data_IF_178933945998
#
_entry.id   IF_178933945998
#
_cell.length_a   1.000
_cell.length_b   1.000
_cell.length_c   1.000
_cell.angle_alpha   90.00
_cell.angle_beta   90.00
_cell.angle_gamma   90.00
#
_symmetry.space_group_name_H-M   'P 1'
#
loop_
_entity.id
_entity.type
_entity.pdbx_description
1 polymer ?
#
# COMPACT_ATOMS: atom_id res chain seq x y z
N UNK A 1 -0.74 -15.51 5.90
CA UNK A 1 0.37 -15.27 4.63
C UNK A 1 1.77 -16.53 5.19
N UNK A 2 2.72 -14.95 5.73
CA UNK A 2 3.67 -15.15 5.78
C UNK A 2 3.96 -16.00 7.02
N UNK A 3 3.72 -16.00 7.50
CA UNK A 3 3.56 -17.63 9.06
C UNK A 3 3.67 -18.84 8.45
N UNK A 4 3.10 -18.92 6.88
CA UNK A 4 3.37 -20.35 5.76
C UNK A 4 4.63 -20.40 5.37
N UNK A 5 5.84 -19.52 5.39
CA UNK A 5 6.71 -19.65 4.99
C UNK A 5 7.97 -19.89 6.26
N UNK A 6 8.98 -20.55 6.26
CA UNK A 6 9.65 -20.95 7.11
C UNK A 6 10.84 -20.21 7.22
N UNK A 7 11.20 -19.46 5.73
CA UNK A 7 12.11 -18.46 5.84
C UNK A 7 11.67 -16.95 6.35
N UNK A 8 10.44 -17.26 6.52
CA UNK A 8 9.92 -15.47 7.19
C UNK A 8 9.82 -15.53 8.79
N UNK A 9 10.89 -14.68 9.32
CA UNK A 9 10.35 -14.35 10.92
C UNK A 9 9.59 -13.14 11.34
N UNK A 10 8.47 -13.04 11.45
CA UNK A 10 7.53 -11.91 11.92
C UNK A 10 8.05 -11.50 13.59
N UNK A 11 8.42 -9.98 12.88
CA UNK A 11 9.33 -9.58 13.94
C UNK A 11 8.16 -8.75 14.93
N UNK A 12 6.83 -8.18 14.39
CA UNK A 12 5.61 -7.68 14.85
C UNK A 12 4.62 -7.31 13.49
N UNK A 13 3.12 -7.77 14.07
CA UNK A 13 2.31 -7.52 13.38
C UNK A 13 0.94 -7.06 13.80
N UNK A 14 1.27 -6.75 15.03
CA UNK A 14 0.16 -6.29 16.15
C UNK A 14 0.25 -4.92 15.90
N UNK A 15 0.79 -3.86 15.14
CA UNK A 15 1.18 -2.25 14.99
C UNK A 15 -0.24 -1.47 14.80
N UNK A 16 -0.98 -0.56 14.98
CA UNK A 16 -1.85 0.13 14.46
C UNK A 16 -1.15 1.58 14.45
N UNK A 17 -0.73 1.64 13.00
CA UNK A 17 -0.59 3.09 11.84
C UNK A 17 -1.60 3.87 11.88
N UNK A 18 -2.79 3.80 12.27
CA UNK A 18 -4.14 4.49 11.97
C UNK A 18 -3.83 4.55 10.33
N UNK A 19 -3.92 3.67 9.07
CA UNK A 19 -3.68 3.96 7.90
C UNK A 19 -3.15 5.37 7.30
N UNK A 20 -2.01 6.11 8.11
CA UNK A 20 -1.96 7.20 8.00
C UNK A 20 -0.39 7.27 8.16
N UNK A 21 0.10 8.68 7.72
CA UNK A 21 1.44 8.94 7.27
C UNK A 21 2.09 9.24 9.32
N UNK A 22 1.41 10.04 9.62
CA UNK A 22 1.79 10.34 10.91
C UNK A 22 1.99 8.72 11.49
N UNK A 23 0.98 8.33 11.63
CA UNK A 23 0.73 6.81 12.85
C UNK A 23 2.27 5.85 12.04
N UNK A 24 2.17 5.89 10.93
CA UNK A 24 2.87 4.97 9.81
C UNK A 24 4.26 5.14 10.87
N UNK A 25 5.02 6.57 10.47
CA UNK A 25 6.15 7.54 10.84
C UNK A 25 6.28 6.79 12.59
N UNK A 26 5.45 7.29 13.20
CA UNK A 26 5.64 6.90 15.13
C UNK A 26 5.43 5.33 15.19
N UNK A 27 4.96 4.63 14.30
CA UNK A 27 5.19 2.98 14.84
C UNK A 27 6.55 2.55 14.67
N UNK A 28 6.82 2.78 12.86
CA UNK A 28 7.87 2.92 12.70
C UNK A 28 9.23 3.24 13.40
N UNK A 29 9.21 4.15 14.05
CA UNK A 29 10.12 4.53 14.99
C UNK A 29 10.23 4.02 16.31
N UNK A 30 8.96 3.39 16.47
CA UNK A 30 9.15 2.52 17.58
C UNK A 30 9.72 1.06 16.98
N UNK A 31 9.19 0.47 16.12
CA UNK A 31 10.02 -0.70 15.81
C UNK A 31 11.29 -0.54 15.50
N UNK A 32 12.11 0.60 14.63
CA UNK A 32 13.66 0.89 14.20
C UNK A 32 14.18 0.75 15.54
N UNK A 33 13.87 1.22 16.69
CA UNK A 33 14.29 1.32 17.92
C UNK A 33 14.63 0.11 18.80
N UNK A 34 12.94 -1.01 18.32
CA UNK A 34 13.24 -2.60 19.07
C UNK A 34 14.16 -3.29 18.51
N UNK A 35 14.15 -3.37 17.29
CA UNK A 35 14.74 -3.93 16.75
C UNK A 35 16.12 -3.53 15.70
N UNK A 36 17.10 -4.15 15.62
CA UNK A 36 18.66 -3.66 15.29
C UNK A 36 18.48 -3.86 13.94
N UNK A 37 17.51 -5.05 13.19
CA UNK A 37 17.82 -5.69 11.75
C UNK A 37 16.34 -5.81 11.71
N UNK A 38 15.88 -5.28 10.42
CA UNK A 38 14.55 -5.71 9.78
C UNK A 38 14.60 -5.81 7.94
N UNK A 39 14.96 -7.18 7.59
CA UNK A 39 14.79 -6.73 5.90
C UNK A 39 13.33 -6.81 5.19
N UNK A 40 12.26 -6.46 5.52
CA UNK A 40 11.46 -6.10 5.25
C UNK A 40 10.05 -5.39 6.21
N UNK A 41 9.47 -4.48 5.54
CA UNK A 41 8.28 -3.81 5.96
C UNK A 41 6.96 -4.31 4.89
N UNK A 42 5.62 -4.63 5.38
CA UNK A 42 4.20 -4.75 4.81
C UNK A 42 3.56 -3.55 5.56
N UNK A 43 3.38 -2.45 4.69
CA UNK A 43 2.70 -1.65 5.37
C UNK A 43 1.18 -1.82 4.72
N UNK A 44 -0.04 -1.88 5.39
CA UNK A 44 -1.18 -2.13 5.46
C UNK A 44 -2.08 -1.07 4.20
N UNK A 45 -1.37 0.08 3.62
CA UNK A 45 -1.28 1.13 2.64
C UNK A 45 -0.39 2.17 2.61
N UNK A 46 -0.80 3.01 1.61
CA UNK A 46 0.16 3.89 0.96
C UNK A 46 0.95 4.82 1.88
N UNK A 47 -0.05 5.68 2.40
CA UNK A 47 0.09 6.87 3.84
C UNK A 47 1.24 6.33 4.66
N UNK A 48 0.56 5.16 5.93
CA UNK A 48 1.87 4.20 6.18
C UNK A 48 3.31 3.88 5.67
N UNK A 49 3.36 3.18 4.61
CA UNK A 49 4.35 3.16 3.72
C UNK A 49 5.39 4.39 4.07
N UNK A 50 4.82 5.59 3.38
CA UNK A 50 5.15 6.78 3.21
C UNK A 50 5.69 7.40 4.71
N UNK A 51 5.19 7.07 5.63
CA UNK A 51 5.49 7.29 6.96
C UNK A 51 6.99 6.53 7.46
N UNK A 52 6.63 5.10 7.37
CA UNK A 52 7.86 4.17 7.89
C UNK A 52 8.87 4.71 6.89
N UNK A 53 8.74 4.92 5.82
CA UNK A 53 10.09 5.51 4.72
C UNK A 53 11.00 6.99 5.36
N UNK A 54 9.78 7.79 5.91
CA UNK A 54 10.23 8.73 6.50
C UNK A 54 11.37 8.47 7.90
N UNK A 55 10.58 7.53 8.96
CA UNK A 55 11.20 7.10 10.05
C UNK A 55 12.05 6.96 9.84
N UNK A 56 12.33 5.70 8.71
CA UNK A 56 13.61 5.30 8.16
C UNK A 56 15.26 6.19 7.94
N UNK A 57 14.53 7.30 7.21
CA UNK A 57 15.19 8.55 7.16
C UNK A 57 16.13 8.98 7.93
N UNK A 58 15.01 9.15 8.85
CA UNK A 58 15.45 10.06 10.45
C UNK A 58 16.30 9.42 11.17
N UNK A 59 16.12 8.15 11.16
CA UNK A 59 17.28 7.55 12.03
C UNK A 59 18.56 6.82 11.28
N UNK A 60 18.54 7.11 9.89
CA UNK A 60 19.28 6.90 9.17
C UNK A 60 19.58 5.20 8.72
N UNK A 61 18.29 4.40 8.55
CA UNK A 61 18.58 3.37 8.49
C UNK A 61 17.70 3.00 7.02
N UNK A 62 18.82 1.75 6.31
CA UNK A 62 18.41 1.84 5.39
C UNK A 62 18.74 0.48 4.25
N UNK A 63 18.45 -0.60 5.06
CA UNK A 63 18.98 -2.13 4.98
C UNK A 63 17.79 -3.10 4.85
N UNK A 64 16.62 -2.23 5.00
CA UNK A 64 15.50 -2.95 4.32
C UNK A 64 14.53 -2.45 3.14
N UNK A 65 13.27 -3.48 2.89
CA UNK A 65 12.45 -2.75 2.11
C UNK A 65 10.68 -2.47 2.46
N UNK A 66 10.08 -1.53 1.69
CA UNK A 66 8.87 -1.35 2.57
C UNK A 66 8.63 -1.86 1.15
N UNK A 67 6.61 -2.39 1.60
CA UNK A 67 5.57 -2.69 0.40
C UNK A 67 4.70 -1.86 1.37
N UNK A 68 3.80 -1.37 0.19
CA UNK A 68 2.34 -0.71 0.27
C UNK A 68 1.45 -1.14 -0.31
N UNK A 69 0.03 -0.35 -0.27
CA UNK A 69 -1.11 -0.77 -1.06
C UNK A 69 -1.82 0.84 -1.36
N UNK A 70 -2.15 0.82 -2.55
CA UNK A 70 -3.31 1.43 -2.93
C UNK A 70 -3.37 2.21 -4.49
N UNK A 71 -1.75 2.37 -4.57
CA UNK A 71 -1.14 3.40 -5.84
C UNK A 71 -1.76 4.60 -5.55
N UNK A 72 -1.22 5.19 -4.47
CA UNK A 72 -1.88 6.57 -4.29
C UNK A 72 -0.70 7.69 -4.93
N UNK A 73 -0.87 9.25 -5.28
CA UNK A 73 0.01 9.84 -5.65
C UNK A 73 1.20 9.75 -5.44
N UNK A 74 0.96 10.11 -4.09
CA UNK A 74 2.31 9.87 -3.09
C UNK A 74 3.59 8.80 -3.39
N UNK A 75 2.79 7.69 -3.57
CA UNK A 75 3.85 6.44 -3.65
C UNK A 75 4.20 6.33 -5.26
N UNK A 76 3.44 7.18 -6.29
CA UNK A 76 4.01 6.83 -8.09
C UNK A 76 5.35 7.97 -7.41
N UNK A 77 5.22 9.26 -7.00
CA UNK A 77 6.38 10.29 -6.75
C UNK A 77 7.76 9.43 -5.94
N UNK A 78 7.59 8.59 -5.00
CA UNK A 78 8.16 8.02 -4.31
C UNK A 78 9.29 6.97 -4.91
N UNK A 79 8.17 6.13 -5.97
CA UNK A 79 8.69 4.60 -6.68
C UNK A 79 9.06 5.66 -7.66
N UNK A 80 8.82 6.53 -8.51
CA UNK A 80 9.16 7.43 -9.82
C UNK A 80 10.94 7.66 -8.95
N UNK A 81 10.92 8.16 -8.25
CA UNK A 81 12.20 9.03 -7.41
C UNK A 81 13.75 7.91 -7.10
N UNK A 82 13.03 6.59 -6.97
CA UNK A 82 14.29 5.50 -6.66
C UNK A 82 14.71 6.17 -5.41
N UNK A 83 14.55 6.88 -4.80
CA UNK A 83 15.27 7.35 -3.68
C UNK A 83 14.94 6.98 -2.27
N UNK A 84 13.93 5.78 -2.24
CA UNK A 84 13.39 5.57 -0.61
C UNK A 84 13.34 4.10 -0.81
N UNK A 85 13.33 4.18 0.39
CA UNK A 85 12.98 1.90 0.87
C UNK A 85 11.80 1.59 0.37
N UNK A 86 10.79 2.29 -0.01
CA UNK A 86 9.78 1.88 -0.87
C UNK A 86 9.90 0.91 -2.08
N UNK A 87 9.66 -0.23 -2.31
CA UNK A 87 10.10 -0.81 -3.95
C UNK A 87 8.74 -1.03 -4.54
N UNK A 88 7.47 -1.62 -3.87
CA UNK A 88 5.94 -1.52 -4.43
C UNK A 88 5.18 -1.01 -4.11
N UNK A 89 3.84 -1.31 -4.45
CA UNK A 89 2.70 -0.60 -4.12
C UNK A 89 1.53 -1.90 -5.02
N UNK A 90 0.43 -2.46 -4.45
CA UNK A 90 -0.28 -2.97 -4.62
C UNK A 90 -1.45 -2.04 -5.05
N UNK A 91 -1.67 -1.72 -6.57
CA UNK A 91 -2.50 -0.40 -6.71
C UNK A 91 -3.92 -1.08 -6.71
N UNK A 92 -4.87 -0.18 -5.86
CA UNK A 92 -6.74 -0.14 -6.26
C UNK A 92 -6.64 0.59 -7.33
N UNK A 93 -7.87 0.37 -7.93
CA UNK A 93 -8.65 2.17 -9.15
C UNK A 93 -9.35 2.36 -7.90
N UNK A 94 -9.48 2.96 -7.77
CA UNK A 94 -10.66 3.82 -6.69
C UNK A 94 -11.89 4.81 -7.93
N UNK A 95 -12.01 4.79 -9.19
CA UNK A 95 -12.60 5.47 -10.41
C UNK A 95 -13.16 4.43 -10.63
N UNK A 96 -13.04 3.16 -11.04
CA UNK A 96 -13.76 1.74 -11.18
C UNK A 96 -14.50 1.37 -10.33
N UNK A 97 -13.76 1.69 -8.99
CA UNK A 97 -14.40 0.73 -7.87
C UNK A 97 -15.73 1.68 -7.65
N UNK A 98 -15.66 2.72 -7.43
CA UNK A 98 -16.88 3.83 -7.60
C UNK A 98 -17.91 3.39 -8.57
N UNK A 99 -17.35 3.73 -9.97
CA UNK A 99 -17.98 3.40 -11.30
C UNK A 99 -18.90 1.99 -10.86
N UNK A 100 -18.66 0.87 -10.46
CA UNK A 100 -18.84 -0.42 -10.74
C UNK A 100 -19.87 -0.25 -9.65
N UNK A 101 -19.71 0.17 -8.37
CA UNK A 101 -20.63 0.00 -7.18
C UNK A 101 -21.57 1.02 -7.68
N UNK A 102 -21.78 2.10 -8.18
CA UNK A 102 -23.01 2.61 -8.26
C UNK A 102 -23.82 2.58 -9.41
N UNK A 103 -23.12 1.19 -10.65
CA UNK A 103 -23.58 0.85 -11.25
C UNK A 103 -24.82 -0.24 -10.77
N UNK A 104 -23.85 -1.47 -9.97
CA UNK A 104 -24.49 -2.45 -9.70
C UNK A 104 -25.50 -1.62 -8.52
N UNK A 105 -25.38 -0.83 -7.48
CA UNK A 105 -26.58 0.04 -7.25
C UNK A 105 -27.82 0.02 -8.14
N UNK A 106 -27.70 0.90 -9.07
CA UNK A 106 -28.70 1.04 -9.95
C UNK A 106 -29.50 0.09 -10.76
N UNK A 107 -28.22 -0.85 -11.05
CA UNK A 107 -29.84 -1.77 -11.37
C UNK A 107 -30.06 -2.76 -10.26
N UNK A 108 -29.49 -3.02 -8.77
CA UNK A 108 -30.50 -3.29 -7.83
C UNK A 108 -31.75 -2.64 -8.34
N UNK A 109 -32.08 -1.69 -7.79
CA UNK A 109 -33.23 -0.52 -7.87
C UNK A 109 -33.81 -0.50 -9.13
N UNK A 110 -33.48 -1.09 -10.07
CA UNK A 110 -33.87 -1.09 -11.27
C UNK A 110 -34.87 -2.66 -11.25
N UNK A 111 -34.33 -3.19 -10.58
CA UNK A 111 -34.79 -5.01 -10.45
C UNK A 111 -34.26 -5.96 -11.21
N UNK A 112 -32.87 -5.58 -11.54
CA UNK A 112 -32.06 -6.62 -12.08
C UNK A 112 -30.42 -6.76 -11.16
N UNK A 113 -30.79 -7.26 -9.91
CA UNK A 113 -29.89 -7.19 -9.44
C UNK A 113 -28.72 -8.19 -9.81
N UNK A 114 -27.09 -7.39 -9.56
CA UNK A 114 -26.63 -8.59 -9.85
C UNK A 114 -26.30 -9.78 -9.18
N UNK A 115 -25.82 -10.90 -9.87
CA UNK A 115 -25.57 -12.56 -9.50
C UNK A 115 -24.89 -12.61 -8.86
N UNK A 116 -23.45 -11.81 -8.22
CA UNK A 116 -22.89 -11.79 -7.01
C UNK A 116 -23.00 -10.67 -6.80
N UNK A 117 -22.66 -10.20 -5.34
CA UNK A 117 -23.24 -9.22 -4.37
C UNK A 117 -21.96 -8.29 -4.33
N UNK A 118 -20.66 -9.50 -4.30
CA UNK A 118 -18.97 -9.29 -4.51
C UNK A 118 -18.17 -9.63 -5.62
N UNK A 119 -17.68 -7.99 -5.75
CA UNK A 119 -17.23 -8.03 -7.05
C UNK A 119 -15.67 -7.42 -6.59
N UNK A 120 -14.50 -8.66 -7.01
CA UNK A 120 -12.91 -8.21 -6.76
C UNK A 120 -12.49 -7.62 -7.63
N UNK A 121 -11.72 -6.60 -7.51
CA UNK A 121 -10.62 -6.10 -8.98
C UNK A 121 -9.28 -6.39 -8.77
N UNK A 122 -8.90 -7.15 -9.55
CA UNK A 122 -7.42 -7.41 -9.75
C UNK A 122 -6.38 -6.51 -9.62
N UNK A 123 -5.90 -6.47 -8.16
CA UNK A 123 -4.98 -4.92 -7.90
C UNK A 123 -3.58 -5.22 -9.07
N UNK A 124 -2.99 -4.27 -8.85
CA UNK A 124 -1.36 -4.12 -9.97
C UNK A 124 -0.69 -3.94 -9.27
N UNK A 125 0.62 -4.64 -9.30
CA UNK A 125 1.58 -4.00 -8.69
C UNK A 125 2.39 -3.13 -9.35
N UNK A 126 2.84 -2.07 -8.79
CA UNK A 126 3.81 -1.13 -9.13
C UNK A 126 5.04 -1.28 -8.64
N UNK A 127 5.61 -0.62 -9.39
CA UNK A 127 7.19 -0.49 -9.07
C UNK A 127 7.97 0.34 -9.53
N UNK A 128 9.06 0.72 -9.29
CA UNK A 128 10.28 1.81 -10.21
C UNK A 128 10.04 1.51 -11.68
N UNK A 129 9.88 0.41 -11.85
CA UNK A 129 10.12 -0.35 -13.21
C UNK A 129 9.16 0.31 -14.32
N UNK A 130 7.75 0.28 -13.51
CA UNK A 130 6.26 0.10 -14.64
C UNK A 130 5.79 1.30 -14.01
N UNK A 131 5.96 1.96 -12.99
CA UNK A 131 5.10 3.59 -12.28
C UNK A 131 5.27 4.26 -13.25
N UNK A 132 5.82 4.58 -14.57
CA UNK A 132 5.91 5.33 -15.84
C UNK A 132 4.76 5.37 -16.67
N UNK A 133 4.18 4.02 -16.24
CA UNK A 133 3.03 3.37 -17.13
C UNK A 133 1.70 3.39 -16.37
N UNK A 134 1.78 3.59 -14.99
CA UNK A 134 0.92 3.18 -14.22
C UNK A 134 -0.15 4.68 -14.43
N UNK A 135 -1.09 4.24 -14.75
CA UNK A 135 -2.81 4.99 -14.82
C UNK A 135 -3.15 5.59 -13.30
N UNK A 136 -2.47 6.36 -12.64
CA UNK A 136 -2.88 6.85 -11.22
C UNK A 136 -3.97 6.98 -10.88
N UNK A 137 -4.17 7.66 -10.12
CA UNK A 137 -5.70 8.28 -9.50
C UNK A 137 -6.03 9.08 -9.55
N UNK A 138 -5.07 9.97 -10.53
CA UNK A 138 -5.51 11.81 -11.24
C UNK A 138 -5.33 11.31 -12.40
N UNK A 139 -5.28 10.67 -13.01
CA UNK A 139 -5.48 10.39 -14.41
C UNK A 139 -6.60 10.40 -14.92
N UNK A 140 -6.97 11.83 -16.11
CA UNK A 140 -8.21 12.03 -17.00
C UNK A 140 -8.46 10.52 -17.55
N UNK A 141 -9.69 10.46 -17.60
CA UNK A 141 -10.52 9.19 -18.05
C UNK A 141 -11.98 9.18 -18.57
#
# INVERSE_FOLDING_TARGET
MFEAHEGINILSDDQNGQGSREGGLAVMQGLLTRFPEIDGVFAINDPTAIGADLAARQLGRSEFIITGVDGAPDIESALSSGAGLIKASASQDPYVMAGQAMQMGYDFFAGNPPEEATVLLEPKLITADNVGDYQGWTAER
#
